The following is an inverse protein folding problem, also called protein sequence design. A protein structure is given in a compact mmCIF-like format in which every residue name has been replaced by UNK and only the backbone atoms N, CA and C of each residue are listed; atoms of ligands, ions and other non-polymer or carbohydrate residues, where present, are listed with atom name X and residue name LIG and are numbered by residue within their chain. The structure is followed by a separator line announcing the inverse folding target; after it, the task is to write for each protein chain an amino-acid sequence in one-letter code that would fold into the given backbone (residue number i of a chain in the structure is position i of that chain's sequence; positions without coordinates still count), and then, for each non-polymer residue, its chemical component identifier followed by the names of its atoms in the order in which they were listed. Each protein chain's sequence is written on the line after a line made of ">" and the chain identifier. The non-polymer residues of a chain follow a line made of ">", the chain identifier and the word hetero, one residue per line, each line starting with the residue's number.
data_IF_014967641717
#
_entry.id   IF_014967641717
#
_cell.length_a   1.000
_cell.length_b   1.000
_cell.length_c   1.000
_cell.angle_alpha   90.00
_cell.angle_beta   90.00
_cell.angle_gamma   90.00
#
_symmetry.space_group_name_H-M   'P 1'
#
loop_
_entity.id
_entity.type
_entity.pdbx_description
1 polymer ?
#
# COMPACT_ATOMS: atom_id res chain seq x y z
N UNK A 1 24.57 11.40 0.62
CA UNK A 1 23.68 12.31 1.53
C UNK A 1 22.59 13.06 0.65
N UNK A 2 23.45 14.40 0.40
CA UNK A 2 22.91 15.82 -0.25
C UNK A 2 22.01 15.31 -1.34
N UNK A 3 22.31 14.59 -2.36
CA UNK A 3 21.19 14.07 -3.22
C UNK A 3 20.34 13.61 -2.77
N UNK A 4 19.83 12.94 -1.65
CA UNK A 4 18.26 12.06 -1.16
C UNK A 4 18.11 13.74 -0.77
N UNK A 5 18.58 14.31 0.28
CA UNK A 5 18.00 15.41 1.09
C UNK A 5 17.63 16.59 -0.10
N UNK A 6 18.22 16.87 -0.94
CA UNK A 6 17.48 17.71 -2.74
C UNK A 6 15.99 17.00 -3.12
N UNK A 7 16.42 15.73 -3.22
CA UNK A 7 15.13 15.08 -4.02
C UNK A 7 14.07 15.18 -2.79
N UNK A 8 13.93 14.52 -1.51
CA UNK A 8 13.30 15.06 -0.04
C UNK A 8 12.39 16.20 -0.73
N UNK A 9 13.46 17.00 -0.83
CA UNK A 9 13.05 18.62 -0.58
C UNK A 9 11.82 19.00 -1.50
N UNK A 10 12.51 18.56 -2.70
CA UNK A 10 11.80 18.62 -4.25
C UNK A 10 10.76 18.06 -3.60
N UNK A 11 10.33 16.80 -3.73
CA UNK A 11 9.37 15.86 -3.48
C UNK A 11 8.30 16.75 -2.58
N UNK A 12 8.31 16.95 -1.44
CA UNK A 12 7.87 17.66 -0.31
C UNK A 12 7.23 19.15 -0.89
N UNK A 13 7.84 19.77 -1.77
CA UNK A 13 7.21 20.83 -2.42
C UNK A 13 5.71 20.88 -3.57
N UNK A 14 6.05 19.84 -4.28
CA UNK A 14 4.82 19.49 -4.87
C UNK A 14 3.52 18.43 -3.81
N UNK A 15 4.02 18.08 -2.66
CA UNK A 15 2.66 16.98 -2.12
C UNK A 15 1.67 17.94 -1.79
N UNK A 16 0.28 17.68 -2.07
CA UNK A 16 -0.75 18.36 -1.88
C UNK A 16 -1.37 17.97 -0.22
N UNK A 17 -1.87 18.85 0.44
CA UNK A 17 -2.34 18.56 1.65
C UNK A 17 -3.90 18.48 1.49
N UNK A 18 -4.44 18.81 0.54
CA UNK A 18 -5.97 19.44 0.85
C UNK A 18 -6.75 18.11 1.00
N UNK A 19 -6.36 16.79 0.58
CA UNK A 19 -7.01 15.41 1.22
C UNK A 19 -6.48 14.37 1.58
N UNK A 20 -6.68 13.91 2.94
CA UNK A 20 -6.30 13.25 3.64
C UNK A 20 -7.14 11.74 3.64
N UNK A 21 -6.13 10.46 2.94
CA UNK A 21 -6.50 8.91 3.30
C UNK A 21 -7.40 8.81 4.90
N UNK A 22 -8.45 7.95 5.10
CA UNK A 22 -8.63 8.01 6.55
C UNK A 22 -7.35 6.80 7.25
N UNK A 23 -6.65 6.34 6.93
CA UNK A 23 -5.78 6.03 7.56
C UNK A 23 -4.71 6.53 8.05
N UNK A 24 -4.77 8.22 7.08
CA UNK A 24 -4.08 9.09 8.12
C UNK A 24 -3.82 9.44 9.56
N UNK A 25 -5.10 9.59 9.75
CA UNK A 25 -5.49 9.63 11.42
C UNK A 25 -5.38 8.04 12.01
N UNK A 26 -5.60 7.13 11.44
CA UNK A 26 -6.02 5.64 11.97
C UNK A 26 -4.01 5.00 12.75
N UNK A 27 -2.92 6.12 11.79
CA UNK A 27 -2.01 5.68 12.09
C UNK A 27 -1.27 5.74 13.64
N UNK A 28 -1.11 5.15 14.60
CA UNK A 28 -0.16 6.02 15.80
C UNK A 28 0.62 5.51 15.08
N UNK A 29 1.32 7.09 15.21
CA UNK A 29 2.76 8.27 14.29
C UNK A 29 3.43 8.46 15.59
N UNK A 30 3.60 7.69 16.44
CA UNK A 30 4.31 7.81 17.95
C UNK A 30 5.25 6.57 18.04
N UNK A 31 4.48 5.32 17.28
CA UNK A 31 5.39 4.00 17.32
C UNK A 31 6.97 4.33 16.57
N UNK A 32 7.78 3.76 17.21
CA UNK A 32 9.40 3.99 16.76
C UNK A 32 9.23 3.18 15.40
N UNK A 33 8.81 2.10 14.80
CA UNK A 33 8.58 1.45 13.40
C UNK A 33 7.18 1.10 13.28
N UNK A 34 7.11 1.83 11.93
CA UNK A 34 6.01 1.66 11.33
C UNK A 34 5.69 1.12 10.21
N UNK A 35 5.08 -0.06 9.38
CA UNK A 35 4.72 -0.48 8.49
C UNK A 35 3.52 -0.22 7.79
N UNK A 36 3.70 0.25 6.31
CA UNK A 36 2.18 0.86 6.19
C UNK A 36 2.49 -0.07 4.49
N UNK A 37 1.83 -1.36 4.85
CA UNK A 37 1.42 -1.86 3.71
C UNK A 37 0.29 -1.74 2.37
N UNK A 38 -0.03 -2.26 1.35
CA UNK A 38 -0.98 -2.65 0.59
C UNK A 38 -1.00 -2.24 -0.64
N UNK A 39 -1.96 -2.51 -1.59
CA UNK A 39 -1.90 -2.30 -3.34
C UNK A 39 -1.12 -1.22 -3.39
N UNK A 40 -0.52 -1.77 -5.19
CA UNK A 40 0.45 -0.44 -5.61
C UNK A 40 -0.69 0.87 -6.02
N UNK A 41 -0.32 1.94 -6.14
CA UNK A 41 -1.39 2.98 -6.53
C UNK A 41 -2.55 3.57 -5.73
N UNK A 42 -2.83 3.13 -4.20
CA UNK A 42 -3.42 3.51 -3.35
C UNK A 42 -2.94 4.41 -2.68
N UNK A 43 -1.77 5.28 -2.53
CA UNK A 43 -1.65 6.41 -2.01
C UNK A 43 -0.75 6.54 -1.15
N UNK A 44 -0.43 5.28 -0.78
CA UNK A 44 0.97 5.09 0.71
C UNK A 44 1.80 6.25 0.50
N UNK A 45 2.72 6.43 -0.70
CA UNK A 45 3.37 7.43 -0.81
C UNK A 45 2.79 8.81 -0.41
N UNK A 46 2.18 8.96 -0.77
CA UNK A 46 1.27 10.24 -0.27
C UNK A 46 1.42 10.69 0.71
N UNK A 47 0.82 9.81 1.59
CA UNK A 47 -0.02 9.69 2.97
C UNK A 47 1.25 9.43 3.56
N UNK A 48 2.41 9.14 3.53
CA UNK A 48 3.75 9.37 4.37
C UNK A 48 4.19 10.13 4.09
N UNK A 49 4.21 11.12 2.84
CA UNK A 49 4.59 12.60 2.60
C UNK A 49 4.26 13.33 3.36
N UNK A 50 2.59 13.48 3.46
CA UNK A 50 2.05 14.68 3.91
C UNK A 50 1.90 14.51 4.95
N UNK A 51 2.27 13.50 6.08
CA UNK A 51 2.84 13.29 7.65
C UNK A 51 3.79 13.88 7.49
N UNK A 52 4.99 13.92 7.01
CA UNK A 52 6.47 14.39 7.01
C UNK A 52 6.18 15.95 6.34
N UNK A 53 5.28 16.24 5.87
CA UNK A 53 5.15 17.71 5.64
C UNK A 53 4.48 18.77 6.57
N UNK A 54 3.38 18.15 7.50
CA UNK A 54 3.23 18.63 8.03
C UNK A 54 2.75 18.46 9.69
N UNK A 55 4.03 17.37 10.08
CA UNK A 55 3.96 17.01 11.38
C UNK A 55 5.58 17.28 11.69
N UNK A 56 6.80 16.93 10.99
CA UNK A 56 7.67 16.77 11.27
C UNK A 56 9.16 17.73 10.88
N UNK A 57 9.79 17.95 11.57
CA UNK A 57 10.89 19.22 11.57
C UNK A 57 11.71 18.93 10.11
N UNK A 58 12.15 19.43 8.73
CA UNK A 58 12.13 19.27 7.77
C UNK A 58 14.15 18.66 8.19
N UNK A 59 14.33 19.71 9.31
CA UNK A 59 16.20 19.17 9.43
C UNK A 59 16.36 18.10 9.70
N UNK A 60 15.97 17.27 10.92
CA UNK A 60 16.01 16.21 11.39
C UNK A 60 15.17 15.04 10.63
N UNK A 61 14.18 14.84 9.45
CA UNK A 61 13.78 13.85 8.58
C UNK A 61 14.28 13.67 7.30
N UNK A 62 14.10 12.44 7.16
CA UNK A 62 14.35 11.88 5.74
C UNK A 62 13.71 11.13 4.95
N UNK A 63 13.29 11.48 3.69
CA UNK A 63 12.52 9.91 2.79
C UNK A 63 13.18 9.74 1.71
N UNK A 64 13.35 8.76 1.58
CA UNK A 64 13.87 7.84 0.59
C UNK A 64 13.05 6.72 -0.55
N UNK A 65 13.71 6.42 -1.15
CA UNK A 65 12.67 5.19 -2.10
C UNK A 65 13.71 4.39 -2.14
N UNK A 66 13.51 3.10 -1.46
CA UNK A 66 14.38 1.57 -2.12
C UNK A 66 14.67 1.34 -3.28
N UNK A 67 13.91 1.97 -4.52
CA UNK A 67 14.34 1.83 -5.65
C UNK A 67 15.49 2.83 -6.53
N UNK A 68 15.87 3.52 -5.23
CA UNK A 68 16.33 4.77 -5.83
C UNK A 68 18.49 3.96 -5.99
N UNK A 69 18.85 4.41 -7.17
CA UNK A 69 20.01 4.09 -7.49
C UNK A 69 21.48 4.01 -5.77
N UNK A 70 21.39 5.08 -5.41
CA UNK A 70 22.14 4.74 -3.93
C UNK A 70 22.28 3.87 -3.72
N UNK A 71 20.80 3.01 -3.49
CA UNK A 71 21.06 1.73 -3.03
C UNK A 71 21.71 0.31 -3.85
N UNK A 72 22.29 0.56 -4.88
CA UNK A 72 23.00 -0.64 -5.23
C UNK A 72 24.50 -0.69 -4.99
N UNK A 73 24.91 0.41 -4.13
CA UNK A 73 26.31 0.63 -3.94
C UNK A 73 26.48 0.78 -2.15
N UNK A 74 25.15 1.37 -1.58
CA UNK A 74 25.37 1.62 -0.44
C UNK A 74 23.83 0.83 0.55
N UNK A 75 24.24 0.54 1.86
CA UNK A 75 23.54 0.18 2.68
C UNK A 75 22.69 0.86 2.89
N UNK A 76 21.50 0.45 3.66
CA UNK A 76 20.02 1.08 3.95
C UNK A 76 20.91 1.13 5.87
N UNK A 77 21.47 0.47 6.18
CA UNK A 77 22.01 0.62 7.31
C UNK A 77 22.89 1.67 7.61
N UNK A 78 23.76 1.55 6.89
CA UNK A 78 24.98 2.68 6.62
C UNK A 78 24.60 3.88 6.47
N UNK A 79 22.75 4.14 5.77
CA UNK A 79 22.68 5.11 5.64
C UNK A 79 21.90 6.13 7.01
N UNK A 80 21.22 5.02 8.05
CA UNK A 80 20.81 5.30 8.67
C UNK A 80 21.94 5.72 9.87
N UNK A 81 22.81 4.96 9.73
CA UNK A 81 24.42 5.29 10.71
C UNK A 81 24.53 7.22 10.49
N UNK A 82 24.57 6.97 9.32
CA UNK A 82 25.10 7.97 8.81
C UNK A 82 24.23 9.29 9.08
N UNK A 83 22.53 9.41 8.97
CA UNK A 83 21.49 10.28 8.82
C UNK A 83 21.71 10.43 10.66
N UNK A 84 21.75 9.19 11.65
CA UNK A 84 21.72 9.35 12.91
C UNK A 84 23.00 10.26 13.20
N UNK A 85 24.10 10.21 12.90
CA UNK A 85 25.24 11.19 13.23
C UNK A 85 24.83 12.79 12.94
N UNK A 86 24.37 13.03 11.53
CA UNK A 86 24.24 14.28 11.39
C UNK A 86 22.89 14.68 12.27
N UNK A 87 22.38 13.87 13.45
CA UNK A 87 20.92 14.27 14.05
C UNK A 87 20.01 13.96 13.84
N UNK A 88 19.58 13.22 12.80
CA UNK A 88 18.41 13.04 12.11
C UNK A 88 17.43 11.67 13.17
N UNK A 89 16.41 11.69 12.94
CA UNK A 89 15.11 10.56 14.50
C UNK A 89 13.98 10.38 13.07
N UNK A 90 13.69 10.85 11.86
CA UNK A 90 12.65 10.51 11.42
C UNK A 90 13.33 9.73 9.56
N UNK A 91 13.05 8.85 9.81
CA UNK A 91 13.20 8.25 8.51
C UNK A 91 12.67 7.43 7.85
N UNK A 92 11.82 7.53 6.36
CA UNK A 92 10.87 7.06 5.97
C UNK A 92 11.64 6.49 4.51
N UNK A 93 11.19 5.19 4.34
CA UNK A 93 11.77 4.55 3.27
C UNK A 93 10.65 3.44 2.40
N UNK A 94 10.16 4.42 1.39
CA UNK A 94 9.46 3.78 0.24
C UNK A 94 9.45 2.63 0.04
N UNK A 95 9.04 1.81 -1.14
CA UNK A 95 8.94 0.87 -1.56
C UNK A 95 10.25 -0.52 -0.52
N UNK A 96 9.93 -0.85 0.59
CA UNK A 96 11.16 -1.60 0.91
C UNK A 96 11.23 -2.64 0.30
N UNK A 97 10.22 -3.51 -0.09
CA UNK A 97 9.86 -4.74 -0.68
C UNK A 97 11.17 -4.94 -1.71
N UNK A 98 11.83 -3.61 -2.50
CA UNK A 98 12.61 -3.21 -3.96
C UNK A 98 13.93 -3.63 -3.27
N UNK A 99 14.30 -3.99 -2.21
CA UNK A 99 15.96 -4.19 -1.05
C UNK A 99 15.84 -4.97 -0.58
N UNK A 100 16.72 -6.00 -1.26
CA UNK A 100 17.35 -7.18 -0.99
C UNK A 100 17.74 -7.42 1.28
N UNK A 101 17.11 -7.94 1.95
CA UNK A 101 17.46 -8.30 3.02
C UNK A 101 17.19 -7.13 3.79
N UNK A 102 15.88 -6.25 3.35
CA UNK A 102 15.19 -5.17 3.94
C UNK A 102 14.75 -5.73 5.45
N UNK A 103 14.42 -6.74 5.73
CA UNK A 103 14.15 -6.99 7.15
C UNK A 103 14.95 -7.23 7.99
N UNK A 104 15.74 -7.67 7.47
CA UNK A 104 17.40 -8.08 8.19
C UNK A 104 18.22 -6.63 8.94
N UNK A 105 17.99 -5.38 7.90
CA UNK A 105 18.55 -4.15 7.85
C UNK A 105 17.74 -3.35 8.74
N UNK A 106 16.38 -3.39 8.67
CA UNK A 106 15.11 -3.20 9.56
C UNK A 106 15.51 -2.86 11.07
N UNK A 107 15.54 -4.70 11.23
CA UNK A 107 15.83 -4.98 12.41
C UNK A 107 17.08 -4.85 12.74
N UNK A 108 18.04 -4.55 12.71
CA UNK A 108 20.04 -3.71 12.92
C UNK A 108 19.52 -2.37 12.98
N UNK A 109 19.12 -1.42 12.27
CA UNK A 109 18.49 -0.16 12.18
C UNK A 109 17.82 0.24 13.75
N UNK A 110 16.77 -0.63 13.82
CA UNK A 110 15.56 -0.31 15.57
C UNK A 110 16.31 -1.14 16.32
N UNK A 111 17.76 -1.73 16.23
CA UNK A 111 18.19 -2.35 17.79
C UNK A 111 19.07 -1.70 17.69
N UNK A 112 20.03 -0.85 16.81
CA UNK A 112 21.56 0.20 17.27
C UNK A 112 20.99 1.70 17.25
N UNK A 113 19.35 2.24 16.88
CA UNK A 113 19.35 3.21 17.11
C UNK A 113 18.19 3.57 17.76
N UNK A 114 18.16 3.73 18.91
CA UNK A 114 16.70 3.70 19.92
C UNK A 114 16.46 5.14 19.51
N UNK A 115 16.85 6.04 19.44
CA UNK A 115 16.51 7.33 18.79
C UNK A 115 15.54 7.41 17.67
N UNK A 116 15.82 6.04 16.53
CA UNK A 116 15.13 6.41 15.09
C UNK A 116 14.22 6.24 15.33
N UNK A 117 13.25 7.19 14.58
CA UNK A 117 11.89 6.48 14.35
C UNK A 117 11.99 6.17 12.78
N UNK A 118 11.73 5.42 12.51
CA UNK A 118 11.43 4.66 11.38
C UNK A 118 10.16 3.74 10.59
N UNK A 119 9.81 4.60 9.06
CA UNK A 119 8.35 4.48 8.64
C UNK A 119 9.01 3.85 7.45
N UNK A 120 7.89 2.65 6.72
CA UNK A 120 8.93 1.86 5.45
C UNK A 120 7.20 1.56 4.62
N UNK A 121 7.43 2.02 3.82
CA UNK A 121 5.84 1.26 2.63
C UNK A 121 6.42 0.02 2.26
N UNK A 122 5.50 -0.39 1.80
CA UNK A 122 5.27 -2.04 0.55
C UNK A 122 4.66 -2.14 -0.22
N UNK A 123 4.75 -3.10 -1.12
CA UNK A 123 3.15 -3.53 -1.92
C UNK A 123 2.83 -4.78 -0.32
N UNK A 124 1.37 -5.32 -1.29
CA UNK A 124 0.49 -6.56 -0.19
C UNK A 124 0.96 -7.25 -0.35
N UNK A 125 2.61 -7.70 -1.90
CA UNK A 125 3.07 -8.78 -1.46
C UNK A 125 3.79 -9.13 -0.36
N UNK A 126 4.49 -7.83 0.68
CA UNK A 126 5.44 -8.23 1.99
C UNK A 126 4.76 -9.01 3.04
N UNK A 127 2.87 -8.42 2.84
CA UNK A 127 2.48 -9.50 4.11
C UNK A 127 2.24 -11.05 3.59
N UNK A 128 2.90 -11.78 3.06
CA UNK A 128 3.53 -12.52 2.56
C UNK A 128 4.27 -13.42 2.91
N UNK A 129 5.50 -12.24 3.27
CA UNK A 129 6.88 -12.73 3.53
C UNK A 129 7.10 -12.87 4.78
N UNK A 130 8.06 -13.86 4.19
CA UNK A 130 8.54 -14.29 6.43
C UNK A 130 9.34 -13.14 7.02
N UNK A 131 9.68 -11.97 5.88
CA UNK A 131 10.49 -10.89 6.33
C UNK A 131 9.76 -10.03 7.81
N UNK A 132 8.25 -10.11 7.33
CA UNK A 132 7.41 -9.16 8.45
C UNK A 132 7.18 -9.85 9.40
N UNK A 133 7.02 -11.16 9.61
CA UNK A 133 7.40 -12.17 10.96
C UNK A 133 8.87 -11.64 11.80
N UNK A 134 9.68 -11.60 11.25
CA UNK A 134 10.74 -11.06 11.91
C UNK A 134 10.62 -9.68 13.11
N UNK A 135 10.14 -8.73 12.12
CA UNK A 135 9.85 -7.60 12.88
C UNK A 135 8.55 -7.20 13.60
N UNK A 136 7.46 -8.71 14.09
CA UNK A 136 5.92 -8.60 14.45
C UNK A 136 6.16 -7.91 15.54
N UNK A 137 7.76 -7.94 16.23
CA UNK A 137 7.83 -7.27 18.10
C UNK A 137 8.29 -6.03 17.34
N UNK A 138 8.46 -5.56 16.83
CA UNK A 138 9.17 -4.36 16.28
C UNK A 138 8.46 -2.90 15.65
N UNK A 139 7.78 -3.64 14.60
CA UNK A 139 6.51 -2.77 13.57
C UNK A 139 5.28 -2.97 13.87
N UNK A 140 5.06 -2.02 13.89
CA UNK A 140 3.20 -1.71 13.80
C UNK A 140 2.80 -1.41 12.56
N UNK A 141 2.27 -2.47 11.80
CA UNK A 141 1.76 -3.11 10.65
C UNK A 141 -0.01 -2.36 10.43
N UNK A 142 0.08 -1.36 9.27
CA UNK A 142 -1.16 -1.23 9.26
C UNK A 142 -1.08 -1.25 7.47
N UNK A 143 -2.21 -1.84 7.21
CA UNK A 143 -2.52 -2.45 5.49
C UNK A 143 -3.66 -1.17 5.18
N UNK A 144 -3.09 -0.09 4.22
CA UNK A 144 -4.18 0.53 3.33
C UNK A 144 -5.16 -0.02 2.33
N UNK A 145 -6.24 0.17 2.53
CA UNK A 145 -6.79 -0.57 0.98
C UNK A 145 -7.28 0.60 0.05
N UNK A 146 -7.51 0.44 -1.16
CA UNK A 146 -8.28 1.66 -2.09
C UNK A 146 -8.97 2.76 -1.22
N UNK A 147 -9.55 3.78 -2.39
CA UNK A 147 -10.47 4.92 -1.53
C UNK A 147 -12.03 3.75 -1.02
N UNK A 148 -12.17 3.69 -0.38
CA UNK A 148 -13.51 3.80 0.63
C UNK A 148 -14.51 4.73 -0.19
N UNK A 149 -16.00 4.87 -0.34
CA UNK A 149 -16.97 5.48 -1.59
C UNK A 149 -17.00 6.63 -0.62
N UNK A 150 -16.59 7.21 0.88
CA UNK A 150 -17.05 7.97 1.41
C UNK A 150 -15.63 8.65 1.26
N UNK A 151 -14.33 8.14 0.93
CA UNK A 151 -13.15 8.96 0.78
C UNK A 151 -13.21 9.34 -0.76
N UNK A 152 -14.19 8.64 -1.70
CA UNK A 152 -14.35 8.53 -3.07
C UNK A 152 -15.21 9.87 -3.51
N UNK A 153 -16.31 10.21 -2.73
CA UNK A 153 -17.29 11.53 -2.65
C UNK A 153 -16.56 12.50 -1.77
N UNK A 154 -15.67 12.57 -1.26
CA UNK A 154 -14.74 13.48 -0.97
C UNK A 154 -13.67 14.19 -1.51
N UNK A 155 -13.00 13.10 -1.94
CA UNK A 155 -11.64 13.60 -2.89
C UNK A 155 -12.41 14.45 -4.68
N UNK A 156 -13.11 13.37 -4.91
CA UNK A 156 -13.67 13.67 -6.11
C UNK A 156 -14.98 14.36 -6.74
N UNK A 157 -15.87 14.78 -5.44
CA UNK A 157 -16.87 14.93 -6.10
C UNK A 157 -17.13 16.07 -4.61
N UNK A 158 -16.21 16.36 -4.37
CA UNK A 158 -16.16 17.75 -3.25
C UNK A 158 -16.65 17.87 -1.75
N UNK A 159 -17.69 16.31 -1.04
CA UNK A 159 -18.65 16.65 -0.34
C UNK A 159 -16.99 16.54 0.94
N UNK A 160 -17.53 16.84 2.01
CA UNK A 160 -16.72 16.59 3.23
C UNK A 160 -17.20 15.45 4.15
N UNK A 161 -17.70 14.52 4.08
CA UNK A 161 -18.49 13.42 4.79
C UNK A 161 -17.29 12.78 5.95
N UNK A 162 -17.55 13.29 7.38
CA UNK A 162 -17.40 12.21 8.00
C UNK A 162 -16.80 11.29 8.69
N UNK A 163 -16.18 10.75 9.13
CA UNK A 163 -16.27 8.89 9.19
C UNK A 163 -17.19 8.83 10.76
N UNK A 164 -18.32 7.50 10.43
CA UNK A 164 -19.32 8.00 11.62
C UNK A 164 -18.51 6.75 12.60
N UNK A 165 -18.51 6.21 13.56
CA UNK A 165 -18.94 5.35 14.38
C UNK A 165 -20.37 4.82 14.48
N UNK A 166 -20.12 2.87 14.63
CA UNK A 166 -21.06 2.48 15.02
C UNK A 166 -22.62 3.08 15.70
N UNK A 167 -21.81 3.48 16.81
CA UNK A 167 -22.29 4.26 18.15
C UNK A 167 -23.28 5.69 17.38
N UNK A 168 -22.92 5.94 16.63
CA UNK A 168 -23.16 7.95 15.49
C UNK A 168 -24.17 7.49 14.99
N UNK A 169 -23.78 5.70 13.99
CA UNK A 169 -25.51 5.54 13.27
C UNK A 169 -25.93 4.66 14.34
N UNK A 170 -26.42 4.28 15.12
CA UNK A 170 -27.48 3.73 15.77
C UNK A 170 -27.63 4.88 16.64
N UNK A 171 -27.04 5.82 17.04
CA UNK A 171 -27.97 7.15 17.85
C UNK A 171 -28.69 8.08 16.88
N UNK A 172 -28.37 7.59 15.55
CA UNK A 172 -28.52 8.45 14.20
C UNK A 172 -28.02 9.97 14.20
N UNK A 173 -26.95 9.82 14.83
CA UNK A 173 -26.38 11.49 14.88
C UNK A 173 -25.49 11.67 13.25
N UNK A 174 -25.53 10.41 11.92
CA UNK A 174 -25.11 10.57 10.79
C UNK A 174 -26.42 11.85 9.93
N UNK A 175 -25.62 13.08 9.72
CA UNK A 175 -25.89 14.32 8.73
C UNK A 175 -25.49 13.86 7.17
N UNK A 176 -26.38 13.70 6.36
CA UNK A 176 -26.53 13.81 5.02
C UNK A 176 -26.88 15.19 4.89
N UNK A 177 -25.82 15.63 3.94
CA UNK A 177 -26.72 16.80 2.51
C UNK A 177 -28.10 16.72 1.86
N UNK A 178 -28.86 17.70 2.11
CA UNK A 178 -30.13 17.52 1.51
C UNK A 178 -29.86 17.16 -0.06
N UNK A 179 -30.64 16.74 -0.56
CA UNK A 179 -30.84 16.42 -1.76
C UNK A 179 -29.74 15.14 -2.41
N UNK A 180 -28.86 14.67 -0.97
CA UNK A 180 -27.96 13.28 -1.75
C UNK A 180 -27.88 12.16 -1.86
N UNK A 181 -27.78 11.75 -3.19
CA UNK A 181 -28.40 10.90 -4.35
C UNK A 181 -27.16 9.78 -3.83
N UNK A 182 -26.86 8.80 -3.21
CA UNK A 182 -25.50 8.10 -2.88
C UNK A 182 -25.46 6.79 -4.40
N UNK A 183 -26.93 6.29 -4.62
CA UNK A 183 -26.79 5.59 -5.75
C UNK A 183 -26.38 6.49 -7.72
N UNK A 184 -26.57 7.40 -7.43
CA UNK A 184 -25.99 8.42 -8.61
C UNK A 184 -24.52 8.37 -8.71
N UNK A 185 -23.80 8.06 -7.63
CA UNK A 185 -22.38 7.91 -7.43
C UNK A 185 -21.69 6.68 -7.51
N UNK A 186 -22.33 5.45 -6.70
CA UNK A 186 -22.07 4.75 -6.36
C UNK A 186 -21.62 4.01 -8.01
N UNK A 187 -22.52 3.79 -8.79
CA UNK A 187 -22.01 2.92 -10.12
C UNK A 187 -20.56 3.39 -10.43
N UNK A 188 -20.20 4.50 -10.73
CA UNK A 188 -19.21 5.06 -10.89
C UNK A 188 -17.82 4.87 -10.06
N UNK A 189 -18.12 5.19 -8.72
CA UNK A 189 -17.57 4.03 -7.28
C UNK A 189 -17.14 3.00 -8.43
N UNK A 190 -17.96 2.07 -8.44
CA UNK A 190 -17.69 0.54 -8.84
C UNK A 190 -16.99 0.43 -10.06
N UNK A 191 -16.58 1.56 -10.45
CA UNK A 191 -15.91 0.96 -11.77
C UNK A 191 -14.64 1.85 -11.87
N UNK A 192 -14.68 2.86 -11.47
CA UNK A 192 -13.17 4.02 -11.34
C UNK A 192 -12.70 4.49 -9.86
N UNK A 193 -13.52 4.02 -8.76
CA UNK A 193 -13.36 4.69 -7.33
C UNK A 193 -12.54 3.97 -6.67
N UNK A 194 -12.27 2.97 -6.48
CA UNK A 194 -11.04 2.26 -6.15
C UNK A 194 -9.51 2.70 -6.06
N UNK A 195 -9.23 3.29 -6.80
CA UNK A 195 -7.70 3.97 -6.66
C UNK A 195 -7.93 5.61 -6.82
N UNK A 196 -7.17 6.31 -6.38
CA UNK A 196 -6.66 7.83 -6.36
C UNK A 196 -6.71 8.02 -7.37
N UNK A 197 -6.80 7.84 -8.68
CA UNK A 197 -6.26 8.24 -9.87
C UNK A 197 -7.44 9.13 -10.85
N UNK A 198 -7.10 10.07 -11.72
CA UNK A 198 -7.57 10.59 -12.64
C UNK A 198 -8.47 9.97 -13.44
N UNK A 199 -10.18 10.24 -13.50
CA UNK A 199 -10.84 9.99 -14.28
C UNK A 199 -10.75 9.15 -15.81
N UNK A 200 -9.86 10.30 -16.05
CA UNK A 200 -9.30 10.47 -17.68
C UNK A 200 -8.19 9.16 -18.02
N UNK A 201 -8.11 8.92 -16.88
CA UNK A 201 -6.73 7.86 -17.38
C UNK A 201 -6.77 6.48 -16.17
N UNK A 202 -7.90 6.39 -15.75
CA UNK A 202 -7.70 5.08 -15.33
C UNK A 202 -7.76 3.92 -15.44
N UNK A 203 -7.93 3.38 -16.51
CA UNK A 203 -8.03 2.47 -17.30
C UNK A 203 -6.94 2.22 -17.44
N UNK A 204 -5.55 2.94 -18.06
CA UNK A 204 -4.44 2.98 -18.65
C UNK A 204 -3.80 2.41 -17.41
N UNK A 205 -3.52 3.68 -16.27
CA UNK A 205 -2.94 3.40 -14.96
C UNK A 205 -3.55 1.91 -14.06
N UNK A 206 -4.47 1.70 -13.95
CA UNK A 206 -4.98 0.40 -13.69
C UNK A 206 -4.79 -0.79 -14.61
N UNK A 207 -4.48 -0.79 -15.62
CA UNK A 207 -3.42 -2.00 -16.71
C UNK A 207 -2.45 -1.65 -16.37
N UNK A 208 -1.50 -0.71 -16.41
CA UNK A 208 0.06 -0.78 -15.50
C UNK A 208 0.29 -1.43 -14.42
N UNK A 209 -1.00 -1.20 -13.54
CA UNK A 209 -0.34 -1.44 -12.09
C UNK A 209 -0.63 -2.93 -12.04
N UNK A 210 -1.49 -3.59 -12.33
CA UNK A 210 -1.67 -5.30 -12.89
C UNK A 210 -0.92 -5.91 -13.68
N UNK A 211 -0.48 -4.95 -14.55
CA UNK A 211 1.21 -5.57 -15.03
C UNK A 211 2.32 -5.41 -14.51
N UNK A 212 2.33 -4.60 -13.72
CA UNK A 212 3.97 -4.32 -12.70
C UNK A 212 4.10 -5.32 -11.74
N UNK A 213 2.48 -5.33 -10.87
CA UNK A 213 2.41 -6.24 -10.22
C UNK A 213 2.67 -7.87 -10.86
N UNK A 214 2.03 -8.21 -11.72
CA UNK A 214 1.89 -9.80 -12.08
C UNK A 214 3.07 -10.04 -13.23
N UNK A 215 4.21 -9.17 -13.28
CA UNK A 215 5.12 -9.21 -14.20
C UNK A 215 6.69 -8.74 -13.78
N UNK A 216 6.67 -8.19 -12.34
CA UNK A 216 7.12 -7.65 -11.65
C UNK A 216 7.43 -8.01 -10.06
N UNK A 217 6.04 -7.60 -9.37
CA UNK A 217 5.98 -8.31 -8.04
C UNK A 217 5.73 -9.37 -7.67
N UNK A 218 5.27 -9.98 -8.26
CA UNK A 218 5.01 -11.74 -8.01
C UNK A 218 6.18 -12.46 -7.99
N UNK A 219 6.52 -12.00 -9.55
CA UNK A 219 7.80 -12.88 -9.96
C UNK A 219 8.88 -13.02 -9.11
N UNK A 220 9.27 -11.74 -8.68
CA UNK A 220 10.07 -11.46 -7.48
C UNK A 220 9.86 -12.29 -6.34
N UNK A 221 9.56 -12.29 -6.03
CA UNK A 221 8.89 -12.61 -4.13
C UNK A 221 8.64 -14.45 -4.34
N UNK A 222 7.79 -14.56 -5.28
CA UNK A 222 7.06 -16.27 -5.76
C UNK A 222 8.01 -17.35 -6.02
N UNK A 223 9.26 -16.52 -6.98
CA UNK A 223 10.97 -17.46 -8.17
C UNK A 223 9.99 -17.71 -9.26
N UNK A 224 8.68 -16.99 -9.42
CA UNK A 224 7.82 -17.42 -10.37
C UNK A 224 9.01 -17.50 -11.97
N UNK A 225 8.41 -18.05 -12.78
CA UNK A 225 8.97 -18.10 -14.42
C UNK A 225 8.14 -17.47 -15.42
N UNK A 226 8.61 -16.38 -16.20
CA UNK A 226 7.43 -15.41 -17.14
C UNK A 226 6.22 -16.40 -17.75
N UNK A 227 6.72 -17.34 -17.52
CA UNK A 227 5.09 -18.31 -18.03
C UNK A 227 4.43 -18.51 -17.27
N UNK A 228 4.16 -18.36 -15.73
CA UNK A 228 3.47 -18.20 -15.00
C UNK A 228 2.76 -16.78 -14.88
N UNK A 229 3.40 -15.76 -14.63
CA UNK A 229 3.06 -14.38 -15.13
C UNK A 229 1.85 -14.81 -16.25
N UNK A 230 1.71 -14.94 -17.26
CA UNK A 230 1.16 -15.38 -18.36
C UNK A 230 -0.11 -15.84 -17.90
N UNK A 231 -0.11 -16.83 -17.20
CA UNK A 231 -1.47 -17.58 -16.74
C UNK A 231 -1.78 -17.08 -15.85
N UNK A 232 -1.52 -16.42 -14.37
CA UNK A 232 -1.92 -15.36 -13.65
C UNK A 232 -3.08 -13.76 -14.38
N UNK A 233 -2.29 -13.65 -15.28
CA UNK A 233 -3.11 -12.61 -16.69
C UNK A 233 -4.38 -13.48 -17.24
N UNK A 234 -4.30 -14.61 -17.63
CA UNK A 234 -5.57 -15.27 -18.60
C UNK A 234 -5.95 -16.07 -16.58
N UNK A 235 -5.64 -16.13 -16.03
CA UNK A 235 -6.89 -16.21 -14.33
C UNK A 235 -7.82 -14.96 -13.97
N UNK A 236 -6.82 -13.97 -14.21
CA UNK A 236 -7.61 -12.74 -14.03
C UNK A 236 -8.81 -12.12 -15.08
N UNK A 237 -8.39 -12.41 -16.49
CA UNK A 237 -9.28 -12.25 -17.38
C UNK A 237 -10.91 -12.66 -17.20
N UNK A 238 -10.29 -14.56 -17.15
CA UNK A 238 -11.41 -15.70 -16.22
C UNK A 238 -12.49 -14.96 -15.10
N UNK A 239 -11.87 -14.60 -14.10
CA UNK A 239 -12.38 -13.85 -12.89
C UNK A 239 -13.40 -13.16 -13.28
N UNK A 240 -12.68 -11.75 -13.90
CA UNK A 240 -13.05 -10.23 -14.14
C UNK A 240 -14.78 -11.08 -15.43
N UNK A 241 -14.42 -11.46 -15.92
CA UNK A 241 -15.74 -12.61 -17.02
C UNK A 241 -16.88 -12.92 -15.97
N UNK A 242 -16.64 -13.79 -15.31
CA UNK A 242 -17.23 -14.64 -14.18
C UNK A 242 -18.17 -13.79 -13.17
N UNK A 243 -17.95 -12.49 -12.86
CA UNK A 243 -18.81 -12.33 -11.78
C UNK A 243 -20.26 -12.07 -11.74
N UNK A 244 -20.90 -12.68 -10.95
CA UNK A 244 -20.21 -13.52 -9.61
C UNK A 244 -19.36 -14.53 -9.80
N UNK A 245 -18.27 -14.55 -9.54
CA UNK A 245 -17.56 -15.65 -9.65
C UNK A 245 -17.59 -17.01 -8.24
N UNK A 246 -17.92 -18.45 -8.91
CA UNK A 246 -17.48 -19.06 -7.99
C UNK A 246 -16.44 -20.25 -8.32
N UNK A 247 -15.31 -20.16 -7.84
CA UNK A 247 -14.32 -20.90 -8.50
C UNK A 247 -14.54 -22.64 -8.40
N UNK A 248 -14.75 -22.72 -9.60
CA UNK A 248 -14.45 -24.26 -10.55
C UNK A 248 -12.93 -24.56 -10.17
N UNK A 249 -12.24 -25.19 -9.29
CA UNK A 249 -10.75 -25.41 -9.69
C UNK A 249 -10.58 -26.36 -10.37
N UNK A 250 -11.60 -27.37 -11.00
CA UNK A 250 -11.26 -28.02 -11.98
C UNK A 250 -11.46 -27.62 -13.56
N UNK A 251 -12.12 -26.68 -13.60
CA UNK A 251 -12.63 -25.59 -15.29
C UNK A 251 -11.46 -24.65 -14.90
N UNK A 252 -10.79 -24.19 -13.86
CA UNK A 252 -9.71 -23.01 -13.72
C UNK A 252 -8.23 -23.93 -14.70
N UNK A 253 -7.97 -25.03 -13.63
CA UNK A 253 -6.88 -25.70 -14.19
C UNK A 253 -6.53 -26.55 -15.99
N UNK A 254 -8.02 -27.00 -15.96
CA UNK A 254 -7.98 -26.94 -17.61
C UNK A 254 -7.94 -25.88 -18.37
N UNK A 255 -8.37 -24.78 -17.95
CA UNK A 255 -8.36 -23.32 -19.24
C UNK A 255 -6.95 -22.68 -18.82
N UNK A 256 -6.40 -22.78 -17.56
CA UNK A 256 -5.11 -22.57 -17.14
C UNK A 256 -3.82 -23.51 -18.12
N UNK A 257 -4.52 -24.61 -18.25
CA UNK A 257 -2.87 -25.84 -18.60
C UNK A 257 -2.46 -25.81 -16.97
N UNK A 258 -2.87 -26.16 -16.14
CA UNK A 258 -1.89 -25.82 -14.76
C UNK A 258 -2.59 -27.03 -14.00
N UNK A 259 -1.95 -27.41 -12.95
CA UNK A 259 -2.34 -28.43 -12.11
C UNK A 259 -3.30 -27.80 -11.45
N UNK A 260 -4.63 -29.02 -11.07
CA UNK A 260 -5.30 -28.51 -9.99
C UNK A 260 -4.70 -28.10 -8.48
N UNK A 261 -3.67 -28.64 -8.13
CA UNK A 261 -2.95 -28.60 -6.68
C UNK A 261 -2.58 -26.68 -6.79
N UNK A 262 -1.75 -26.46 -7.94
CA UNK A 262 -1.42 -25.14 -8.50
C UNK A 262 -2.67 -24.12 -8.51
N UNK A 263 -3.89 -24.45 -8.82
CA UNK A 263 -4.87 -23.75 -8.75
C UNK A 263 -5.69 -23.83 -7.48
N UNK A 264 -5.32 -24.77 -6.52
CA UNK A 264 -6.13 -24.62 -5.29
C UNK A 264 -5.13 -23.54 -4.56
N UNK A 265 -4.07 -24.37 -4.36
CA UNK A 265 -3.10 -23.21 -3.75
C UNK A 265 -3.20 -22.03 -3.91
N UNK A 266 -3.22 -21.23 -5.28
CA UNK A 266 -3.66 -19.79 -5.38
C UNK A 266 -4.93 -19.26 -5.14
N UNK A 267 -6.28 -19.91 -4.95
CA UNK A 267 -7.54 -19.77 -4.76
C UNK A 267 -7.02 -19.92 -3.23
N UNK A 268 -7.03 -20.86 -2.45
CA UNK A 268 -6.78 -21.09 -1.15
C UNK A 268 -6.40 -19.92 -0.48
N UNK A 269 -5.18 -19.19 -0.76
CA UNK A 269 -4.41 -18.33 -0.50
C UNK A 269 -4.92 -16.71 -0.75
N UNK A 270 -6.04 -16.67 -1.96
CA UNK A 270 -6.96 -15.70 -2.12
C UNK A 270 -8.22 -15.79 -0.78
N UNK A 271 -8.68 -16.85 -1.07
CA UNK A 271 -10.04 -17.02 0.17
C UNK A 271 -9.82 -16.62 1.24
N UNK A 272 -8.48 -17.50 2.02
CA UNK A 272 -8.23 -16.90 3.37
C UNK A 272 -7.95 -15.62 3.75
N UNK A 273 -7.53 -15.20 2.63
CA UNK A 273 -7.73 -13.48 3.03
C UNK A 273 -8.42 -12.67 3.17
N UNK A 274 -9.52 -13.28 2.41
CA UNK A 274 -11.11 -12.54 2.50
C UNK A 274 -11.95 -12.76 3.19
N UNK A 275 -11.94 -13.96 3.93
CA UNK A 275 -12.91 -14.59 5.22
C UNK A 275 -12.11 -14.28 6.42
N UNK A 276 -11.68 -13.34 6.56
CA UNK A 276 -11.52 -12.53 7.75
C UNK A 276 -12.05 -11.08 8.11
N UNK A 277 -12.63 -10.73 6.53
CA UNK A 277 -13.43 -9.02 5.61
C UNK A 277 -14.81 -9.74 6.14
N UNK A 278 -15.27 -10.25 5.99
CA UNK A 278 -16.71 -11.13 6.11
C UNK A 278 -17.31 -11.55 7.04
N UNK A 279 -16.82 -11.36 8.44
CA UNK A 279 -17.45 -11.52 10.07
C UNK A 279 -17.26 -10.47 10.92
N UNK A 280 -16.53 -9.50 10.53
CA UNK A 280 -17.06 -8.26 10.75
C UNK A 280 -18.37 -7.10 10.95
#
# INVERSE_FOLDING_TARGET
>A
MDRLQDRFSKLLQEVSTDFHRYMYHQINWNNRMIGLTGPRGVGKTMLILQYLKENLPRENSLYVTAEDFYFVEHRLLDLADLFVKQGGKHLFIDEIHRYKDWSKELKLMYDYHPELQIVFTGSSVLDIHKGVADLSRRASMYHMQGLSFREYLNMFHGYDFPAYSLDDILQLKVTIPAGFRPFQYFSDYLKQGYYPFPKNDYENLLLQIVNVSIESDIPQYAGMNVSTARKLKQLLAVIAKSVPFKPNISSLASVLNVSRNSVAAVSYTHLRAHETDSYL
#
